data_IF_761744652192
#
_entry.id   IF_761744652192
#
_cell.length_a   1.000
_cell.length_b   1.000
_cell.length_c   1.000
_cell.angle_alpha   90.00
_cell.angle_beta   90.00
_cell.angle_gamma   90.00
#
_symmetry.space_group_name_H-M   'P 1'
#
loop_
_entity.id
_entity.type
_entity.pdbx_description
1 polymer ?
#
# COMPACT_ATOMS: atom_id res chain seq x y z
N UNK A 1 10.26 -81.06 -93.09
CA UNK A 1 10.75 -82.07 -94.10
C UNK A 1 11.79 -81.47 -95.26
N UNK A 2 13.10 -82.28 -95.12
CA UNK A 2 14.07 -82.68 -96.48
C UNK A 2 14.32 -81.82 -96.89
N UNK A 3 15.54 -81.00 -97.52
CA UNK A 3 16.44 -81.58 -97.81
C UNK A 3 18.01 -80.81 -97.39
N UNK A 4 19.40 -81.20 -97.33
CA UNK A 4 20.06 -80.69 -96.93
C UNK A 4 21.12 -80.57 -98.32
N UNK A 5 21.55 -79.04 -98.39
CA UNK A 5 22.88 -78.94 -99.58
C UNK A 5 24.48 -78.68 -98.67
N UNK A 6 24.94 -79.37 -98.92
CA UNK A 6 26.23 -79.74 -98.53
C UNK A 6 27.44 -78.92 -99.64
N UNK A 7 27.72 -78.00 -99.78
CA UNK A 7 29.60 -77.52 -101.16
C UNK A 7 29.70 -76.80 -99.80
N UNK A 8 31.20 -76.97 -99.61
CA UNK A 8 32.37 -76.50 -99.50
C UNK A 8 32.12 -76.24 -97.58
N UNK A 9 32.71 -77.35 -97.13
CA UNK A 9 32.98 -76.74 -95.82
C UNK A 9 33.38 -75.29 -95.09
N UNK A 10 32.54 -74.78 -94.69
CA UNK A 10 32.33 -73.46 -93.81
C UNK A 10 31.26 -73.23 -93.01
N UNK A 11 31.29 -73.38 -91.15
CA UNK A 11 29.81 -73.36 -90.93
C UNK A 11 30.04 -72.12 -90.72
N UNK A 12 28.77 -71.62 -91.12
CA UNK A 12 28.10 -70.13 -90.92
C UNK A 12 27.17 -70.08 -89.67
N UNK A 13 27.62 -69.17 -88.93
CA UNK A 13 26.23 -69.19 -87.81
C UNK A 13 25.73 -68.26 -88.43
N UNK A 14 23.94 -68.65 -88.25
CA UNK A 14 22.83 -67.82 -88.35
C UNK A 14 22.66 -66.57 -87.32
N UNK A 15 23.09 -65.28 -87.93
CA UNK A 15 23.24 -64.22 -86.99
C UNK A 15 21.66 -63.52 -87.57
N UNK A 16 20.68 -63.80 -86.31
CA UNK A 16 19.24 -63.42 -85.76
C UNK A 16 19.76 -62.29 -86.74
N UNK A 17 18.81 -61.70 -87.19
CA UNK A 17 18.55 -60.31 -87.81
C UNK A 17 18.08 -59.31 -86.38
N UNK A 18 18.50 -57.99 -86.53
CA UNK A 18 18.05 -57.24 -85.33
C UNK A 18 16.62 -56.99 -85.38
N UNK A 19 16.50 -57.01 -84.26
CA UNK A 19 14.33 -57.15 -84.25
C UNK A 19 14.14 -55.43 -84.48
N UNK A 20 12.93 -55.61 -85.29
CA UNK A 20 12.14 -54.40 -85.39
C UNK A 20 11.97 -53.21 -84.10
N UNK A 21 12.20 -53.76 -82.92
CA UNK A 21 12.17 -52.92 -81.99
C UNK A 21 13.42 -51.63 -81.80
N UNK A 22 14.55 -51.54 -82.69
CA UNK A 22 15.82 -51.28 -82.36
C UNK A 22 15.51 -50.22 -83.93
N UNK A 23 14.46 -50.31 -85.04
CA UNK A 23 14.30 -49.30 -85.51
C UNK A 23 13.55 -48.52 -85.33
N UNK A 24 12.42 -48.99 -84.41
CA UNK A 24 11.11 -47.94 -83.89
C UNK A 24 12.06 -47.06 -82.74
N UNK A 25 13.02 -47.15 -82.09
CA UNK A 25 13.74 -46.62 -81.26
C UNK A 25 14.63 -45.54 -81.93
N UNK A 26 14.95 -45.77 -83.37
CA UNK A 26 15.95 -44.93 -84.04
C UNK A 26 15.14 -44.00 -84.98
N UNK A 27 13.62 -44.51 -85.35
CA UNK A 27 12.97 -43.61 -86.20
C UNK A 27 11.96 -42.37 -85.04
N UNK A 28 12.03 -42.46 -83.85
CA UNK A 28 11.89 -41.34 -82.59
C UNK A 28 12.90 -40.89 -82.54
N UNK A 29 14.24 -41.35 -82.63
CA UNK A 29 15.40 -40.49 -82.31
C UNK A 29 15.70 -40.01 -83.69
N UNK A 30 15.37 -39.93 -84.50
CA UNK A 30 15.06 -39.66 -85.70
C UNK A 30 14.23 -38.29 -86.02
N UNK A 31 12.70 -39.04 -85.75
CA UNK A 31 12.02 -37.75 -85.85
C UNK A 31 12.32 -36.68 -84.60
N UNK A 32 12.53 -36.42 -83.26
CA UNK A 32 13.06 -36.21 -82.28
C UNK A 32 13.89 -34.65 -83.07
N UNK A 33 15.14 -35.48 -83.50
CA UNK A 33 16.09 -34.95 -84.05
C UNK A 33 16.06 -33.97 -85.46
N UNK A 34 14.63 -34.37 -86.15
CA UNK A 34 14.07 -33.62 -87.40
C UNK A 34 13.54 -32.44 -86.65
N UNK A 35 12.43 -32.35 -85.19
CA UNK A 35 11.91 -31.54 -84.42
C UNK A 35 13.00 -30.56 -84.08
N UNK A 36 14.20 -30.84 -83.91
CA UNK A 36 15.24 -29.92 -83.84
C UNK A 36 15.76 -29.24 -84.61
N UNK A 37 16.01 -29.88 -85.43
CA UNK A 37 16.33 -28.89 -86.97
C UNK A 37 15.50 -28.66 -87.43
N UNK A 38 13.89 -28.73 -87.48
CA UNK A 38 12.63 -27.83 -87.92
C UNK A 38 12.56 -26.39 -86.90
N UNK A 39 12.90 -27.36 -85.61
CA UNK A 39 12.72 -25.64 -84.68
C UNK A 39 14.31 -24.60 -84.93
N UNK A 40 15.56 -25.36 -84.98
CA UNK A 40 16.45 -24.27 -85.12
C UNK A 40 16.45 -23.65 -86.84
N UNK A 41 15.52 -24.38 -87.48
CA UNK A 41 16.03 -23.79 -89.39
C UNK A 41 14.18 -23.41 -89.41
N UNK A 42 13.85 -23.08 -88.07
CA UNK A 42 12.29 -22.23 -88.16
C UNK A 42 12.91 -21.18 -86.98
N UNK A 43 13.71 -20.99 -86.37
CA UNK A 43 14.45 -19.91 -85.05
C UNK A 43 15.47 -19.10 -86.40
N UNK A 44 16.21 -20.25 -87.59
CA UNK A 44 16.67 -19.15 -88.36
C UNK A 44 16.28 -18.70 -89.97
N UNK A 45 15.08 -19.36 -89.50
CA UNK A 45 13.80 -18.79 -91.00
C UNK A 45 13.06 -17.66 -90.16
N UNK A 46 13.15 -17.49 -88.92
CA UNK A 46 12.78 -15.81 -88.37
C UNK A 46 14.01 -15.40 -88.47
N UNK A 47 15.00 -15.52 -88.34
CA UNK A 47 16.23 -14.80 -88.63
C UNK A 47 15.92 -14.14 -89.60
N UNK A 48 16.06 -14.68 -90.78
CA UNK A 48 16.42 -14.61 -92.49
C UNK A 48 14.68 -13.57 -92.85
N UNK A 49 13.69 -13.66 -92.00
CA UNK A 49 12.74 -13.33 -92.16
C UNK A 49 12.57 -11.39 -91.70
N UNK A 50 13.17 -11.02 -90.50
CA UNK A 50 13.22 -10.30 -89.94
C UNK A 50 14.78 -9.65 -90.52
N UNK A 51 15.55 -10.12 -91.28
CA UNK A 51 16.82 -9.49 -92.00
C UNK A 51 16.43 -9.03 -93.12
N UNK A 52 15.26 -7.72 -93.84
CA UNK A 52 15.58 -6.87 -93.79
C UNK A 52 16.11 -5.47 -93.80
N UNK A 53 16.54 -5.38 -92.65
CA UNK A 53 17.19 -4.47 -92.05
C UNK A 53 18.72 -4.84 -91.46
N UNK A 54 19.50 -4.17 -92.13
CA UNK A 54 20.77 -4.77 -91.92
C UNK A 54 21.51 -5.33 -90.46
N UNK A 55 22.16 -6.48 -90.36
CA UNK A 55 22.44 -7.94 -89.60
C UNK A 55 22.99 -7.13 -88.86
N UNK A 56 24.17 -6.23 -88.96
CA UNK A 56 25.14 -5.43 -88.37
C UNK A 56 24.81 -4.72 -86.99
N UNK A 57 23.30 -4.14 -87.56
CA UNK A 57 22.24 -3.30 -86.54
C UNK A 57 21.36 -3.97 -85.68
N UNK A 58 21.24 -5.25 -85.84
CA UNK A 58 20.38 -5.96 -85.12
C UNK A 58 21.36 -6.91 -83.87
N UNK A 59 22.91 -6.91 -84.14
CA UNK A 59 23.55 -7.62 -83.12
C UNK A 59 23.95 -6.75 -82.32
N UNK A 60 24.26 -5.18 -82.93
CA UNK A 60 24.91 -3.82 -81.81
C UNK A 60 23.47 -3.27 -80.98
N UNK A 61 21.94 -3.90 -81.29
CA UNK A 61 21.34 -3.48 -80.53
C UNK A 61 20.84 -3.93 -79.74
N UNK A 62 21.20 -5.55 -79.60
CA UNK A 62 21.04 -6.73 -78.73
C UNK A 62 22.68 -6.61 -77.82
N UNK A 63 23.53 -5.71 -78.55
CA UNK A 63 24.73 -5.66 -77.67
C UNK A 63 24.20 -4.53 -76.45
N UNK A 64 23.63 -3.49 -77.29
CA UNK A 64 23.55 -2.56 -76.31
C UNK A 64 21.86 -2.82 -75.34
N UNK A 65 21.29 -3.08 -75.63
CA UNK A 65 19.93 -3.96 -75.11
C UNK A 65 20.51 -4.53 -73.67
N UNK A 66 21.45 -5.45 -73.86
CA UNK A 66 22.50 -6.15 -72.48
C UNK A 66 23.20 -5.30 -71.87
N UNK A 67 23.48 -4.38 -72.31
CA UNK A 67 24.74 -3.44 -71.67
C UNK A 67 23.62 -2.48 -70.61
N UNK A 68 22.60 -1.91 -71.17
CA UNK A 68 21.39 -1.58 -70.40
C UNK A 68 20.57 -2.31 -69.73
N UNK A 69 20.64 -3.19 -69.66
CA UNK A 69 19.87 -4.36 -68.80
C UNK A 69 21.33 -4.44 -67.43
N UNK A 70 22.56 -5.02 -67.63
CA UNK A 70 23.46 -4.92 -66.84
C UNK A 70 23.50 -3.91 -65.99
N UNK A 71 23.51 -2.51 -66.31
CA UNK A 71 23.81 -1.44 -65.88
C UNK A 71 22.14 -1.05 -64.99
N UNK A 72 21.26 -1.48 -65.28
CA UNK A 72 19.91 -1.46 -64.63
C UNK A 72 19.92 -2.36 -63.44
N UNK A 73 20.80 -3.49 -63.99
CA UNK A 73 20.93 -4.98 -63.04
C UNK A 73 21.92 -4.37 -61.59
N UNK A 74 22.60 -3.65 -62.15
CA UNK A 74 23.42 -2.90 -60.97
C UNK A 74 23.44 -1.87 -60.09
N UNK A 75 22.65 -0.75 -60.65
CA UNK A 75 21.61 0.30 -60.39
C UNK A 75 20.37 -0.56 -59.04
N UNK A 76 19.94 -1.27 -59.57
CA UNK A 76 19.33 -2.18 -58.57
C UNK A 76 19.71 -2.77 -57.77
N UNK A 77 20.89 -3.29 -57.74
CA UNK A 77 21.98 -4.10 -56.78
C UNK A 77 22.79 -2.97 -55.86
N UNK A 78 22.71 -2.03 -56.17
CA UNK A 78 22.86 -0.65 -55.67
C UNK A 78 21.86 -0.30 -54.76
N UNK A 79 20.57 0.15 -54.93
CA UNK A 79 20.18 0.94 -54.17
C UNK A 79 19.51 -0.45 -53.48
N UNK A 80 19.25 -1.60 -53.69
CA UNK A 80 19.14 -2.77 -52.65
C UNK A 80 19.96 -2.67 -51.69
N UNK A 81 21.35 -2.82 -51.94
CA UNK A 81 22.10 -2.92 -51.00
C UNK A 81 22.19 -1.57 -49.58
N UNK A 82 21.69 -0.40 -50.32
CA UNK A 82 21.60 0.47 -49.55
C UNK A 82 20.73 0.35 -48.76
N UNK A 83 19.64 -0.21 -48.95
CA UNK A 83 17.86 -0.12 -48.59
C UNK A 83 18.31 -1.32 -47.44
N UNK A 84 19.20 -2.21 -47.39
CA UNK A 84 19.63 -3.05 -46.64
C UNK A 84 20.63 -2.54 -45.57
N UNK A 85 21.11 -1.61 -45.88
CA UNK A 85 22.27 -0.80 -44.75
C UNK A 85 21.46 0.08 -43.92
N UNK A 86 20.70 0.86 -44.52
CA UNK A 86 19.78 1.94 -43.94
C UNK A 86 18.63 1.55 -43.24
N UNK A 87 18.47 -0.22 -43.56
CA UNK A 87 17.25 -0.83 -42.37
C UNK A 87 18.03 -1.44 -41.41
N UNK A 88 19.24 -1.81 -41.20
CA UNK A 88 20.48 -2.50 -40.21
C UNK A 88 21.04 -1.48 -39.67
N UNK A 89 21.47 -0.39 -40.10
CA UNK A 89 21.39 0.89 -39.39
C UNK A 89 20.55 1.17 -38.40
N UNK A 90 19.13 1.76 -38.77
CA UNK A 90 18.37 1.81 -38.25
C UNK A 90 17.86 1.27 -37.14
N UNK A 91 17.17 -0.49 -37.90
CA UNK A 91 17.39 -1.79 -36.20
C UNK A 91 18.48 -1.77 -35.31
N UNK A 92 19.69 -1.40 -35.69
CA UNK A 92 20.72 -1.33 -34.72
C UNK A 92 21.01 -0.44 -33.38
N UNK A 93 20.26 1.06 -34.26
CA UNK A 93 19.50 2.24 -33.16
C UNK A 93 18.15 2.01 -32.29
N UNK A 94 17.30 0.79 -32.67
CA UNK A 94 15.92 1.23 -32.35
C UNK A 94 15.76 -0.11 -31.53
N UNK A 95 16.89 -0.76 -31.78
CA UNK A 95 16.75 -2.50 -30.77
C UNK A 95 16.68 -1.79 -29.30
N UNK A 96 17.94 -1.50 -29.16
CA UNK A 96 18.71 -1.04 -27.52
C UNK A 96 17.47 0.33 -26.55
N UNK A 97 16.66 0.88 -27.97
CA UNK A 97 15.99 1.55 -26.77
C UNK A 97 14.76 1.08 -26.60
N UNK A 98 14.25 -0.06 -27.33
CA UNK A 98 13.02 -0.80 -27.66
C UNK A 98 12.91 -1.83 -25.95
N UNK A 99 14.50 -2.20 -25.54
CA UNK A 99 15.29 -2.84 -24.98
C UNK A 99 14.90 -1.92 -23.22
N UNK A 100 15.48 -1.18 -23.39
CA UNK A 100 16.00 -0.18 -22.26
C UNK A 100 14.18 0.00 -22.03
N UNK A 101 13.38 0.50 -22.70
CA UNK A 101 11.75 0.96 -22.69
C UNK A 101 11.08 -0.13 -22.20
N UNK A 102 11.69 -1.44 -22.46
CA UNK A 102 10.99 -2.92 -21.68
C UNK A 102 11.70 -2.51 -20.31
N UNK A 103 12.74 -2.37 -20.24
CA UNK A 103 13.26 -2.70 -18.58
C UNK A 103 12.74 -1.69 -18.23
N UNK A 104 12.54 -0.20 -18.15
CA UNK A 104 12.07 0.71 -17.64
C UNK A 104 10.27 0.55 -17.00
N UNK A 105 9.63 -0.50 -18.46
CA UNK A 105 8.69 -0.73 -18.15
C UNK A 105 8.44 -1.73 -16.83
N UNK A 106 8.76 -2.67 -16.78
CA UNK A 106 9.48 -3.97 -15.69
C UNK A 106 9.85 -3.17 -14.42
N UNK A 107 10.64 -2.30 -14.57
CA UNK A 107 10.89 -1.59 -13.04
C UNK A 107 9.56 -0.59 -12.52
N UNK A 108 8.93 0.43 -13.13
CA UNK A 108 8.16 0.82 -13.19
C UNK A 108 6.52 -0.25 -12.47
N UNK A 109 6.41 -1.20 -13.35
CA UNK A 109 6.02 -2.06 -12.85
C UNK A 109 5.61 -2.88 -11.42
N UNK A 110 7.18 -3.39 -10.94
CA UNK A 110 7.63 -3.48 -9.97
C UNK A 110 7.18 -2.22 -8.78
N UNK A 111 7.90 -1.24 -8.84
CA UNK A 111 7.56 -0.04 -7.75
C UNK A 111 6.16 0.02 -7.67
N UNK A 112 5.31 0.10 -9.21
CA UNK A 112 4.06 0.04 -8.49
C UNK A 112 3.16 -1.26 -7.72
N UNK A 113 3.81 -2.60 -7.37
CA UNK A 113 2.85 -3.22 -6.63
C UNK A 113 4.30 -3.60 -5.67
N UNK A 114 4.78 -2.82 -5.16
CA UNK A 114 6.18 -2.45 -4.30
C UNK A 114 5.07 -1.38 -3.09
N UNK A 115 4.46 0.03 -4.27
CA UNK A 115 3.69 1.01 -3.80
C UNK A 115 2.18 0.51 -3.34
N UNK A 116 1.62 -1.05 -3.72
CA UNK A 116 0.29 -1.32 -3.55
C UNK A 116 0.73 -1.82 -2.26
N UNK A 117 1.62 -2.96 -2.00
CA UNK A 117 1.87 -3.61 -0.81
C UNK A 117 1.71 -2.89 0.40
N UNK A 118 3.02 -1.72 0.19
CA UNK A 118 3.16 -0.53 1.17
C UNK A 118 1.85 0.19 1.45
N UNK A 119 0.53 0.19 0.59
CA UNK A 119 -0.90 0.70 0.94
C UNK A 119 -1.57 -0.01 1.98
N UNK A 120 -1.15 -1.47 1.50
CA UNK A 120 -2.13 -2.53 2.02
C UNK A 120 -1.48 -2.33 3.68
N UNK A 121 -0.21 -2.82 3.48
CA UNK A 121 0.01 -2.57 5.08
C UNK A 121 -0.10 -1.61 5.91
N UNK A 122 0.19 -0.39 5.35
CA UNK A 122 -0.36 0.91 6.07
C UNK A 122 -2.14 0.58 6.14
N UNK A 123 -2.77 0.58 5.37
CA UNK A 123 -4.27 0.71 5.41
C UNK A 123 -4.66 -0.73 6.81
N UNK A 124 -3.60 -2.08 6.92
CA UNK A 124 -4.08 -2.77 8.12
C UNK A 124 -3.33 -1.85 9.33
N UNK A 125 -2.57 -1.16 9.28
CA UNK A 125 -1.79 -0.85 10.45
C UNK A 125 -2.53 0.17 11.09
N UNK A 126 -3.37 1.47 10.09
CA UNK A 126 -4.36 2.11 10.54
C UNK A 126 -5.28 1.58 11.07
N UNK A 127 -5.94 0.42 10.23
CA UNK A 127 -7.17 -0.07 11.42
C UNK A 127 -6.78 -0.70 12.23
N UNK A 128 -5.53 -1.35 12.87
CA UNK A 128 -5.06 -2.00 14.01
C UNK A 128 -5.10 -1.27 15.00
N UNK A 129 -4.33 0.44 14.80
CA UNK A 129 -4.54 1.65 15.48
C UNK A 129 -5.77 2.14 15.81
N UNK A 130 -6.60 2.03 14.70
CA UNK A 130 -7.89 2.28 15.13
C UNK A 130 -8.83 1.96 16.57
N UNK A 131 -8.61 0.16 15.74
CA UNK A 131 -9.17 -0.58 16.98
C UNK A 131 -8.78 -0.90 18.70
N UNK A 132 -7.56 -0.69 18.62
CA UNK A 132 -6.51 -0.81 19.47
C UNK A 132 -7.26 0.90 20.34
N UNK A 133 -6.89 2.34 19.74
CA UNK A 133 -7.82 3.04 20.29
C UNK A 133 -9.06 3.00 20.65
N UNK A 134 -10.63 2.65 19.85
CA UNK A 134 -11.60 2.08 20.33
C UNK A 134 -11.69 1.38 21.55
N UNK A 135 -10.65 0.68 21.64
CA UNK A 135 -10.56 -0.59 22.95
C UNK A 135 -10.00 0.43 24.23
N UNK A 136 -9.29 0.92 24.01
CA UNK A 136 -8.94 2.00 25.15
C UNK A 136 -9.95 3.14 25.51
N UNK A 137 -10.73 3.86 24.53
CA UNK A 137 -11.66 4.21 25.22
C UNK A 137 -12.80 3.51 25.84
N UNK A 138 -12.94 2.71 25.54
CA UNK A 138 -14.28 1.32 25.88
C UNK A 138 -13.76 0.93 27.50
N UNK A 139 -12.46 0.79 27.53
CA UNK A 139 -12.19 0.57 29.13
C UNK A 139 -12.13 1.61 29.66
N UNK A 140 -11.47 2.72 29.19
CA UNK A 140 -11.65 3.99 30.04
C UNK A 140 -13.20 3.89 30.39
N UNK A 141 -14.19 3.82 29.63
CA UNK A 141 -15.38 4.46 30.17
C UNK A 141 -16.19 3.71 31.00
N UNK A 142 -15.50 2.27 31.16
CA UNK A 142 -15.89 0.97 31.78
C UNK A 142 -15.54 1.21 32.89
N UNK A 143 -14.22 1.80 33.00
CA UNK A 143 -13.33 1.94 34.55
C UNK A 143 -14.45 3.53 34.87
N UNK A 144 -14.79 4.21 34.26
CA UNK A 144 -14.79 5.26 34.95
C UNK A 144 -16.80 5.04 35.21
N UNK A 145 -17.49 4.30 34.80
CA UNK A 145 -18.93 3.70 34.99
C UNK A 145 -18.67 2.69 36.09
N UNK A 146 -17.85 1.69 36.29
CA UNK A 146 -17.12 1.42 37.36
C UNK A 146 -17.30 2.05 38.91
N UNK A 147 -16.17 3.27 38.36
CA UNK A 147 -15.89 4.30 39.97
C UNK A 147 -17.32 4.78 40.00
N UNK A 148 -17.81 5.23 39.06
CA UNK A 148 -19.47 5.99 39.19
C UNK A 148 -19.99 5.29 40.25
N UNK A 149 -20.60 3.60 39.87
CA UNK A 149 -21.19 3.06 40.54
C UNK A 149 -20.68 2.93 41.73
N UNK A 150 -19.54 2.94 42.22
CA UNK A 150 -18.85 2.50 43.45
C UNK A 150 -19.30 3.92 44.32
N UNK A 151 -18.80 4.78 43.83
CA UNK A 151 -19.21 6.25 44.68
C UNK A 151 -20.51 6.10 44.96
N UNK A 152 -21.40 6.05 43.93
CA UNK A 152 -23.25 5.81 44.27
C UNK A 152 -23.46 5.24 44.92
N UNK A 153 -22.81 3.72 45.29
CA UNK A 153 -22.97 2.86 46.18
C UNK A 153 -22.84 3.59 47.97
N UNK A 154 -21.36 3.64 47.95
CA UNK A 154 -21.36 4.38 48.86
C UNK A 154 -21.72 5.62 49.95
N UNK A 155 -22.04 6.78 48.22
CA UNK A 155 -22.90 7.48 49.04
C UNK A 155 -23.92 7.04 49.40
N UNK A 156 -24.91 5.93 49.17
CA UNK A 156 -26.38 5.57 49.41
C UNK A 156 -25.79 4.74 50.56
N UNK A 157 -24.61 4.06 50.87
CA UNK A 157 -24.63 3.16 52.06
C UNK A 157 -24.65 4.60 53.26
N UNK A 158 -23.47 5.61 53.06
CA UNK A 158 -23.41 6.79 53.95
C UNK A 158 -25.00 7.33 54.22
N UNK A 159 -25.66 7.44 53.31
CA UNK A 159 -27.19 8.32 53.57
C UNK A 159 -27.89 7.28 54.57
N UNK A 160 -28.06 5.85 54.02
CA UNK A 160 -28.65 4.86 54.98
C UNK A 160 -28.27 5.60 56.65
N UNK A 161 -26.63 5.54 56.83
CA UNK A 161 -26.27 5.04 58.07
C UNK A 161 -26.32 6.57 58.90
N UNK A 162 -26.78 7.55 58.48
CA UNK A 162 -26.39 9.00 58.80
C UNK A 162 -28.28 8.86 59.14
N UNK A 163 -29.16 8.18 58.08
CA UNK A 163 -30.66 7.79 58.59
C UNK A 163 -30.82 7.38 59.94
N UNK A 164 -29.81 5.68 59.88
CA UNK A 164 -30.17 5.09 61.18
C UNK A 164 -29.94 6.05 62.24
N UNK A 165 -28.34 7.02 62.13
CA UNK A 165 -27.92 7.71 63.40
C UNK A 165 -29.23 8.63 63.71
N UNK A 166 -29.77 9.24 62.88
CA UNK A 166 -30.75 9.87 63.20
C UNK A 166 -32.42 9.42 63.66
N UNK A 167 -32.89 8.62 63.64
CA UNK A 167 -34.07 7.41 64.38
C UNK A 167 -32.87 7.08 66.00
N UNK A 168 -31.73 6.87 66.19
CA UNK A 168 -31.15 6.52 67.26
C UNK A 168 -30.99 7.87 68.45
N UNK A 169 -30.46 8.84 67.71
CA UNK A 169 -30.14 9.93 68.24
C UNK A 169 -31.79 10.14 68.74
N UNK A 170 -33.18 10.41 68.10
CA UNK A 170 -34.52 10.36 68.24
C UNK A 170 -34.83 9.35 69.98
N UNK A 171 -34.53 8.32 69.48
CA UNK A 171 -35.06 7.34 70.64
C UNK A 171 -34.35 7.54 71.81
N UNK A 172 -33.08 8.41 72.07
CA UNK A 172 -32.76 8.33 73.06
C UNK A 172 -32.43 9.79 73.86
N UNK A 173 -33.19 10.42 72.61
CA UNK A 173 -33.53 12.04 73.29
C UNK A 173 -35.01 11.53 73.98
N UNK A 174 -35.84 10.61 73.52
CA UNK A 174 -37.02 10.22 73.88
C UNK A 174 -36.73 9.86 75.07
N UNK A 175 -35.68 8.84 75.45
CA UNK A 175 -35.29 8.19 76.76
C UNK A 175 -34.68 9.48 77.72
N UNK A 176 -34.06 10.01 77.60
CA UNK A 176 -33.31 11.00 77.98
C UNK A 176 -34.65 12.15 78.87
N UNK A 177 -35.63 12.08 77.76
CA UNK A 177 -36.94 13.03 78.01
C UNK A 177 -37.69 11.72 79.43
N UNK A 178 -38.00 10.61 79.53
CA UNK A 178 -38.44 9.88 80.26
C UNK A 178 -37.67 9.76 81.37
N UNK A 179 -36.79 9.98 81.46
CA UNK A 179 -35.54 10.12 82.84
C UNK A 179 -35.83 10.90 83.10
N UNK A 180 -35.82 12.39 82.41
CA UNK A 180 -36.08 13.30 83.18
C UNK A 180 -37.43 13.41 83.85
N UNK A 181 -38.46 13.64 83.55
CA UNK A 181 -39.59 13.06 84.10
C UNK A 181 -40.01 12.16 85.20
N UNK A 182 -38.92 10.79 85.21
CA UNK A 182 -39.12 10.48 86.41
C UNK A 182 -38.24 11.02 87.49
N UNK A 183 -37.25 11.76 86.97
CA UNK A 183 -36.38 12.53 88.21
C UNK A 183 -37.11 13.50 89.02
N UNK A 184 -37.94 14.16 88.54
CA UNK A 184 -38.66 15.74 88.35
C UNK A 184 -40.24 14.49 89.34
N UNK A 185 -40.48 13.48 89.08
CA UNK A 185 -41.49 12.92 89.70
C UNK A 185 -40.87 12.53 91.47
N UNK A 186 -39.74 12.11 91.40
CA UNK A 186 -39.23 11.66 92.62
C UNK A 186 -38.60 13.17 93.70
N UNK A 187 -37.93 13.62 92.81
CA UNK A 187 -38.25 15.29 93.09
C UNK A 187 -39.11 15.97 94.14
N UNK A 188 -40.74 15.66 93.18
CA UNK A 188 -41.67 16.14 94.03
C UNK A 188 -42.05 14.94 94.97
N UNK A 189 -41.76 13.76 95.15
CA UNK A 189 -42.35 12.81 96.30
C UNK A 189 -41.12 13.43 97.63
N UNK A 190 -39.85 13.59 97.16
CA UNK A 190 -38.77 14.01 97.75
C UNK A 190 -39.45 15.59 99.24
N UNK A 191 -40.30 16.41 98.10
CA UNK A 191 -40.64 17.85 98.80
C UNK A 191 -41.89 17.75 99.33
N UNK A 192 -43.11 16.47 99.13
CA UNK A 192 -43.88 16.13 99.68
C UNK A 192 -43.52 15.29 100.97
N UNK A 193 -42.41 14.13 101.04
CA UNK A 193 -41.97 13.89 102.08
C UNK A 193 -41.47 14.76 103.35
N UNK A 194 -40.57 15.64 102.91
CA UNK A 194 -40.33 17.19 103.88
C UNK A 194 -41.29 17.82 104.15
N UNK A 195 -42.26 18.11 103.72
CA UNK A 195 -43.81 18.65 104.06
C UNK A 195 -44.08 17.99 105.33
N UNK A 196 -44.06 16.80 105.46
CA UNK A 196 -45.14 15.61 106.09
C UNK A 196 -44.61 15.74 107.35
N UNK A 197 -43.12 15.85 107.19
CA UNK A 197 -42.06 15.55 108.28
C UNK A 197 -42.00 16.79 109.00
N UNK A 198 -42.62 18.02 108.73
CA UNK A 198 -42.43 19.60 109.44
C UNK A 198 -40.71 20.15 108.98
N UNK A 199 -40.77 19.80 107.95
CA UNK A 199 -39.15 20.58 107.87
C UNK A 199 -39.44 21.45 106.25
N UNK A 200 -39.59 22.69 106.21
CA UNK A 200 -40.24 23.77 105.40
C UNK A 200 -38.27 23.79 104.74
N UNK A 201 -38.52 23.55 103.61
CA UNK A 201 -37.50 24.03 102.52
C UNK A 201 -37.79 24.99 101.75
N UNK A 202 -37.29 26.14 102.17
CA UNK A 202 -37.91 26.84 101.20
C UNK A 202 -37.12 26.21 99.42
N UNK A 203 -37.89 26.63 98.56
CA UNK A 203 -37.11 26.74 96.82
C UNK A 203 -36.05 27.84 97.13
N UNK A 204 -34.37 27.47 96.99
CA UNK A 204 -33.54 28.18 96.55
C UNK A 204 -34.01 28.88 95.31
N UNK A 205 -34.39 29.95 94.79
CA UNK A 205 -34.54 30.90 93.79
C UNK A 205 -33.16 31.44 92.93
N UNK A 206 -33.56 31.19 92.10
CA UNK A 206 -32.71 31.55 90.82
C UNK A 206 -31.51 32.34 91.10
N UNK A 207 -30.29 32.49 90.91
CA UNK A 207 -29.45 33.26 90.43
C UNK A 207 -27.67 33.63 90.96
N UNK A 208 -27.06 32.92 90.53
CA UNK A 208 -25.29 33.12 91.03
C UNK A 208 -24.86 32.51 89.73
N UNK A 209 -24.69 32.29 88.60
CA UNK A 209 -23.87 32.53 87.45
C UNK A 209 -22.92 33.44 87.28
N UNK A 210 -21.70 33.81 87.80
CA UNK A 210 -20.69 34.15 86.85
C UNK A 210 -19.40 33.55 86.69
N UNK A 211 -18.85 33.06 85.68
CA UNK A 211 -17.87 33.20 85.60
C UNK A 211 -16.58 32.19 85.52
N UNK A 212 -16.52 31.10 84.65
CA UNK A 212 -15.63 30.46 84.16
C UNK A 212 -15.36 31.14 82.56
N UNK A 213 -14.61 32.17 82.61
CA UNK A 213 -13.79 32.31 81.46
C UNK A 213 -14.42 32.18 79.73
N UNK A 214 -14.37 33.01 79.29
CA UNK A 214 -14.26 32.97 77.69
C UNK A 214 -12.88 32.28 77.24
N UNK A 215 -13.74 31.44 76.59
CA UNK A 215 -12.69 30.96 75.41
C UNK A 215 -13.86 31.22 73.84
N UNK A 216 -13.71 31.38 72.96
CA UNK A 216 -14.04 32.09 71.75
C UNK A 216 -15.33 31.26 70.97
N UNK A 217 -16.40 31.59 70.92
CA UNK A 217 -16.86 31.10 69.36
C UNK A 217 -15.98 31.02 68.35
N UNK A 218 -16.15 29.52 67.94
CA UNK A 218 -15.80 29.37 66.70
C UNK A 218 -16.83 30.18 65.89
N UNK A 219 -16.25 31.02 65.62
CA UNK A 219 -16.75 32.05 64.56
C UNK A 219 -17.13 30.75 63.12
N UNK A 220 -18.52 31.27 62.59
CA UNK A 220 -18.98 30.86 61.68
C UNK A 220 -18.46 31.63 60.61
N UNK A 221 -16.89 31.67 60.36
CA UNK A 221 -16.25 31.93 59.15
C UNK A 221 -16.67 31.12 58.05
N UNK A 222 -17.46 31.80 57.20
CA UNK A 222 -17.37 31.50 55.49
C UNK A 222 -15.89 30.94 55.07
N UNK A 223 -15.61 29.33 55.26
CA UNK A 223 -15.03 28.85 54.34
C UNK A 223 -15.52 27.66 53.30
N UNK A 224 -16.17 28.15 52.28
CA UNK A 224 -16.46 27.95 51.45
C UNK A 224 -14.99 28.34 50.88
N UNK A 225 -14.09 26.90 50.57
CA UNK A 225 -12.92 26.86 49.79
C UNK A 225 -11.83 26.09 49.95
N UNK A 226 -11.37 24.88 49.62
CA UNK A 226 -10.21 24.29 49.73
C UNK A 226 -9.94 23.61 50.67
N UNK A 227 -10.43 22.04 50.33
CA UNK A 227 -9.65 20.79 50.76
C UNK A 227 -8.84 20.51 49.60
N UNK A 228 -7.82 21.10 48.95
CA UNK A 228 -6.97 20.45 48.67
C UNK A 228 -5.64 19.67 49.82
N UNK A 229 -5.48 18.50 49.94
CA UNK A 229 -4.10 18.53 50.65
C UNK A 229 -2.91 18.42 49.82
N UNK A 230 -2.12 19.59 50.91
CA UNK A 230 -0.61 19.73 50.43
C UNK A 230 -0.04 18.22 50.43
N UNK A 231 0.90 18.25 49.63
CA UNK A 231 1.91 17.28 50.08
C UNK A 231 3.16 18.21 49.14
N UNK A 232 3.80 18.81 50.16
CA UNK A 232 4.78 19.88 49.21
C UNK A 232 5.59 20.58 50.56
N UNK A 233 6.21 20.11 51.27
CA UNK A 233 7.39 20.83 51.00
C UNK A 233 8.30 20.20 52.42
N UNK A 234 10.25 20.03 51.89
CA UNK A 234 10.90 20.31 53.24
C UNK A 234 11.78 18.92 53.66
N UNK A 235 13.11 18.74 53.09
CA UNK A 235 14.54 18.47 53.56
C UNK A 235 15.51 19.17 52.82
N UNK A 236 16.40 20.04 52.40
CA UNK A 236 17.00 20.31 52.97
C UNK A 236 18.47 19.83 52.30
N UNK A 237 18.74 20.87 51.74
CA UNK A 237 20.48 21.16 50.25
C UNK A 237 21.02 20.75 51.44
N UNK A 238 21.75 20.26 51.47
CA UNK A 238 23.14 19.98 51.57
C UNK A 238 23.77 19.93 50.26
N UNK A 239 25.01 20.19 50.05
CA UNK A 239 25.39 20.59 48.66
C UNK A 239 26.04 19.17 48.62
N UNK A 240 26.98 19.16 47.09
CA UNK A 240 28.03 18.41 46.20
C UNK A 240 28.05 18.76 45.02
N UNK A 241 28.48 19.92 44.41
CA UNK A 241 30.12 19.60 44.00
C UNK A 241 30.18 17.91 43.34
N UNK A 242 29.82 18.13 41.54
CA UNK A 242 30.78 17.40 40.67
C UNK A 242 30.36 15.98 41.24
N UNK A 243 30.36 15.20 39.82
CA UNK A 243 30.95 14.82 39.06
C UNK A 243 30.59 15.44 37.36
N UNK A 244 31.40 15.03 36.23
CA UNK A 244 31.55 15.21 35.30
C UNK A 244 30.89 13.49 34.15
N UNK A 245 30.26 14.17 33.28
CA UNK A 245 30.72 12.64 32.02
C UNK A 245 29.80 13.31 30.81
N UNK A 246 29.59 14.03 29.96
CA UNK A 246 29.65 13.92 28.37
C UNK A 246 28.38 13.17 27.85
N UNK A 247 27.75 14.27 27.30
CA UNK A 247 26.57 13.21 25.81
C UNK A 247 26.33 14.82 25.11
N UNK A 248 26.56 14.34 23.69
CA UNK A 248 26.66 16.42 22.55
C UNK A 248 25.34 16.52 22.15
N UNK A 249 25.05 17.94 22.06
CA UNK A 249 23.73 18.15 21.46
C UNK A 249 23.30 17.89 20.47
N UNK A 250 21.88 18.13 19.93
CA UNK A 250 21.06 18.12 18.62
C UNK A 250 21.53 19.35 17.68
N UNK A 251 21.97 19.38 16.49
CA UNK A 251 21.89 20.41 15.16
C UNK A 251 21.28 20.88 14.82
N UNK A 252 20.97 22.40 15.21
CA UNK A 252 19.94 22.82 14.84
C UNK A 252 20.18 23.74 12.96
N UNK A 253 19.58 23.37 12.11
CA UNK A 253 19.46 24.38 11.12
C UNK A 253 18.78 24.30 9.78
N UNK A 254 17.31 24.71 9.97
CA UNK A 254 17.34 25.90 8.64
C UNK A 254 16.65 25.38 7.24
N UNK A 255 15.66 25.45 6.59
CA UNK A 255 15.32 26.35 6.28
C UNK A 255 13.70 25.85 5.30
N UNK A 256 12.64 26.74 5.80
CA UNK A 256 11.81 26.46 4.84
C UNK A 256 10.98 28.01 5.34
N UNK A 257 10.92 28.69 4.21
CA UNK A 257 10.00 29.82 4.25
C UNK A 257 8.63 29.52 3.25
N UNK A 258 7.75 30.23 4.16
CA UNK A 258 6.19 29.83 4.00
C UNK A 258 5.87 31.34 3.16
N UNK A 259 4.91 31.21 2.02
CA UNK A 259 4.32 31.79 1.42
C UNK A 259 3.51 32.90 2.09
N UNK A 260 3.60 34.74 1.64
CA UNK A 260 2.72 35.64 1.80
C UNK A 260 2.48 36.29 0.73
N UNK A 261 0.91 36.24 0.41
CA UNK A 261 1.02 37.04 -0.30
C UNK A 261 0.77 38.83 -0.43
N UNK A 262 0.77 39.71 -1.03
CA UNK A 262 -0.03 40.79 -1.36
C UNK A 262 0.55 41.82 -0.37
N UNK A 263 1.14 42.66 -1.25
CA UNK A 263 0.50 44.60 -1.56
C UNK A 263 1.01 44.86 -2.58
N UNK A 264 0.64 45.68 -2.86
CA UNK A 264 0.50 46.77 -4.22
C UNK A 264 1.96 47.81 -4.26
N UNK A 265 2.37 47.95 -5.34
CA UNK A 265 2.20 49.71 -5.65
C UNK A 265 2.72 49.30 -7.20
N UNK A 266 2.07 50.34 -8.12
CA UNK A 266 2.73 50.97 -9.61
C UNK A 266 3.19 51.65 -9.80
N UNK A 267 4.12 51.63 -10.44
CA UNK A 267 4.73 53.10 -11.42
C UNK A 267 5.41 52.13 -12.24
N UNK A 268 5.49 52.93 -13.54
CA UNK A 268 5.85 54.03 -13.96
C UNK A 268 6.58 54.11 -15.01
N UNK A 269 6.99 53.96 -16.35
CA UNK A 269 7.35 54.29 -17.59
C UNK A 269 7.52 53.11 -18.93
#
# INVERSE_FOLDING_TARGET
PCWPIVQGGKNVPCLYPPSKQDSRKKDKLLCSQLQVVDFLQNFLAQEDTAQGLDPLASEDTSRQKAIAAKEQWKELKATYQEHVEAITSALTQVLPKVEEAQRKRAQLQEALEQLQAKKQVAAEKLRVAQKQWQLQQEKHLQHLAEVSAEVRERQTGMKQELERLYQELGTLKQEAGQEREKLQRHQTFLQLLYTLQGKLLLPEAEAELPQERDLPEPKSQQVTQSWELNTGDTMERVGDVSSKASGPPPIADASLPQLSERQQHGEGS
#
